data_IF_867947457825
#
_entry.id   IF_867947457825
#
_cell.length_a   1.000
_cell.length_b   1.000
_cell.length_c   1.000
_cell.angle_alpha   90.00
_cell.angle_beta   90.00
_cell.angle_gamma   90.00
#
_symmetry.space_group_name_H-M   'P 1'
#
loop_
_entity.id
_entity.type
_entity.pdbx_description
1 polymer ?
#
# COMPACT_ATOMS: atom_id res chain seq x y z
N UNK A 1 -16.54 6.73 9.60
CA UNK A 1 -16.30 6.57 8.25
C UNK A 1 -16.38 5.09 8.02
N UNK A 2 -16.78 5.15 6.19
CA UNK A 2 -16.76 3.84 5.63
C UNK A 2 -15.63 3.23 5.06
N UNK A 3 -14.35 3.98 4.89
CA UNK A 3 -13.60 3.36 4.29
C UNK A 3 -12.49 4.39 4.20
N UNK A 4 -11.26 4.10 4.85
CA UNK A 4 -9.77 4.71 4.57
C UNK A 4 -9.07 4.60 3.54
N UNK A 5 -8.63 5.88 2.87
CA UNK A 5 -7.71 5.13 2.30
C UNK A 5 -6.12 6.31 2.40
N UNK A 6 -5.01 5.36 2.38
CA UNK A 6 -4.04 5.58 2.76
C UNK A 6 -2.96 5.96 1.26
N UNK A 7 -2.69 7.17 1.07
CA UNK A 7 -1.06 7.31 -0.12
C UNK A 7 -0.26 7.95 0.81
N UNK A 8 0.79 6.96 0.51
CA UNK A 8 2.23 7.79 1.47
C UNK A 8 2.21 8.40 2.44
N UNK A 9 1.74 8.57 3.42
CA UNK A 9 1.44 8.85 4.45
C UNK A 9 2.54 8.02 5.33
N UNK A 10 3.41 8.11 6.34
CA UNK A 10 4.84 8.11 6.46
C UNK A 10 4.67 7.58 8.13
N UNK A 11 3.65 7.17 8.70
CA UNK A 11 3.53 6.64 10.11
C UNK A 11 2.56 5.74 9.83
N UNK A 12 2.30 4.33 10.81
CA UNK A 12 1.45 3.59 11.09
C UNK A 12 0.28 4.14 11.49
N UNK A 13 -0.85 3.87 11.08
CA UNK A 13 -1.97 3.79 11.69
C UNK A 13 -2.22 3.04 13.14
N UNK A 14 -2.67 3.48 13.94
CA UNK A 14 -2.77 2.13 15.20
C UNK A 14 -4.00 1.15 15.06
N UNK A 15 -3.94 -0.39 15.46
CA UNK A 15 -4.80 -0.77 14.87
C UNK A 15 -6.16 -0.43 15.18
N UNK A 16 -6.33 0.51 16.56
CA UNK A 16 -7.91 0.57 17.02
C UNK A 16 -8.39 1.46 15.95
N UNK A 17 -7.84 2.46 15.35
CA UNK A 17 -8.18 3.68 14.53
C UNK A 17 -8.32 2.99 13.28
N UNK A 18 -7.88 1.86 12.55
CA UNK A 18 -8.14 0.95 11.32
C UNK A 18 -9.28 0.43 11.48
N UNK A 19 -9.42 -0.35 12.84
CA UNK A 19 -10.98 -1.07 13.15
C UNK A 19 -11.80 -0.36 13.13
N UNK A 20 -11.99 1.21 13.37
CA UNK A 20 -13.16 1.84 13.01
C UNK A 20 -13.76 2.15 11.66
N UNK A 21 -13.14 1.81 10.76
CA UNK A 21 -13.34 1.57 9.41
C UNK A 21 -14.22 0.91 9.25
N UNK A 22 -15.73 0.70 8.79
CA UNK A 22 -16.98 -0.05 8.66
C UNK A 22 -16.46 -1.31 7.72
N UNK A 23 -15.95 -0.79 6.30
CA UNK A 23 -15.79 -1.38 5.20
C UNK A 23 -14.27 -1.60 4.71
N UNK A 24 -13.26 -0.60 4.98
CA UNK A 24 -12.01 -1.09 4.42
C UNK A 24 -11.06 -0.14 4.74
N UNK A 25 -9.68 -0.40 5.06
CA UNK A 25 -8.76 0.78 5.18
C UNK A 25 -7.73 0.14 4.06
N UNK A 26 -7.28 1.05 3.02
CA UNK A 26 -6.53 0.50 1.91
C UNK A 26 -5.37 1.42 2.05
N UNK A 27 -4.05 0.83 1.73
CA UNK A 27 -3.33 1.67 1.22
C UNK A 27 -3.11 1.63 -0.03
N UNK A 28 -2.13 2.64 -0.92
CA UNK A 28 -2.00 2.81 -2.36
C UNK A 28 -0.59 2.22 -2.27
N UNK A 29 0.08 1.47 -3.26
CA UNK A 29 1.69 1.31 -2.88
C UNK A 29 2.06 1.35 -4.89
N UNK A 30 3.08 2.44 -4.68
CA UNK A 30 3.26 3.09 -6.20
C UNK A 30 4.09 1.51 -7.01
N UNK A 31 4.05 0.54 -6.63
CA UNK A 31 4.56 -0.93 -7.39
C UNK A 31 3.28 -2.04 -7.72
N UNK A 32 3.85 -2.53 -8.66
CA UNK A 32 3.58 -4.04 -8.64
C UNK A 32 3.99 -5.15 -7.47
N UNK A 33 3.43 -4.77 -6.52
CA UNK A 33 3.14 -5.76 -5.47
C UNK A 33 3.19 -7.45 -5.79
N UNK A 34 4.34 -8.21 -5.08
CA UNK A 34 5.20 -8.03 -4.36
C UNK A 34 6.26 -7.11 -4.64
N UNK A 35 6.83 -6.90 -5.75
CA UNK A 35 8.09 -6.12 -5.98
C UNK A 35 7.62 -4.82 -5.69
N UNK A 36 9.11 -3.93 -5.15
CA UNK A 36 9.36 -2.77 -4.05
C UNK A 36 8.49 -2.50 -3.02
N UNK A 37 8.52 -3.27 -2.31
CA UNK A 37 7.55 -2.69 -1.03
C UNK A 37 8.74 -1.54 -0.17
N UNK A 38 8.31 -1.04 0.75
CA UNK A 38 8.88 0.28 1.26
C UNK A 38 9.19 1.80 0.38
N UNK A 39 9.92 2.18 0.75
CA UNK A 39 9.60 3.70 0.45
C UNK A 39 10.12 4.21 -0.74
N UNK A 40 10.72 3.49 -1.76
CA UNK A 40 11.15 3.87 -2.51
C UNK A 40 10.94 2.76 -3.85
N UNK A 41 9.45 2.57 -4.39
CA UNK A 41 9.43 1.87 -5.20
C UNK A 41 9.35 2.27 -6.55
N UNK A 42 9.12 3.49 -7.23
CA UNK A 42 9.32 4.21 -8.41
C UNK A 42 10.73 4.06 -8.51
N UNK A 43 11.67 4.46 -7.73
CA UNK A 43 13.32 4.65 -7.78
C UNK A 43 13.78 3.47 -8.32
N UNK A 44 13.33 2.56 -7.43
CA UNK A 44 13.60 1.30 -7.62
C UNK A 44 13.42 0.44 -9.18
N UNK A 45 12.15 0.65 -9.57
CA UNK A 45 11.75 -0.04 -10.72
C UNK A 45 12.43 1.12 -12.13
N UNK A 46 12.88 2.53 -12.15
CA UNK A 46 13.58 2.93 -12.82
C UNK A 46 15.22 2.58 -12.80
N UNK A 47 15.55 2.37 -11.56
CA UNK A 47 17.16 1.90 -11.05
C UNK A 47 17.16 0.47 -11.82
N UNK A 48 15.85 -0.55 -11.51
CA UNK A 48 16.50 -1.80 -12.61
C UNK A 48 16.37 -1.50 -14.07
N UNK A 49 15.64 -0.56 -14.66
CA UNK A 49 15.45 -0.56 -16.30
C UNK A 49 13.90 -1.24 -16.32
N UNK A 50 13.26 -1.66 -15.13
CA UNK A 50 12.00 -2.40 -15.55
C UNK A 50 11.00 -1.48 -17.10
N UNK A 51 10.82 -2.12 -17.50
CA UNK A 51 9.89 -1.74 -18.95
C UNK A 51 8.19 -1.52 -18.25
N UNK A 52 8.16 -1.69 -17.50
CA UNK A 52 6.63 -1.71 -16.37
C UNK A 52 6.42 -1.74 -15.27
N UNK A 53 5.75 -0.64 -14.56
CA UNK A 53 5.42 -0.85 -12.98
C UNK A 53 4.19 -0.45 -13.07
N UNK A 54 3.64 -0.28 -12.07
CA UNK A 54 2.48 -0.04 -11.98
C UNK A 54 2.08 -0.01 -10.55
N UNK A 55 0.43 -0.12 -9.55
CA UNK A 55 -0.24 0.25 -8.73
C UNK A 55 -0.60 -0.59 -7.93
N UNK A 56 -0.76 -0.87 -6.63
CA UNK A 56 -1.30 -1.57 -5.66
C UNK A 56 -2.17 -1.00 -5.14
N UNK A 57 -3.64 -1.70 -4.52
CA UNK A 57 -4.22 -1.32 -3.57
C UNK A 57 -4.47 -2.33 -3.30
N UNK A 58 -4.29 -2.19 -1.46
CA UNK A 58 -4.16 -3.33 -0.86
C UNK A 58 -4.63 -2.95 0.59
N UNK A 59 -5.75 -3.80 1.68
CA UNK A 59 -5.61 -3.30 2.62
C UNK A 59 -4.69 -2.89 3.56
N UNK A 60 -4.75 -2.13 4.59
CA UNK A 60 -3.77 -1.84 5.70
C UNK A 60 -3.98 -3.04 6.41
N UNK A 61 -2.20 -3.49 6.61
CA UNK A 61 -1.24 -4.37 7.69
C UNK A 61 -1.99 -3.10 9.03
N UNK A 62 -2.46 -3.92 10.07
CA UNK A 62 -2.02 -3.42 11.35
C UNK A 62 -0.72 -3.27 12.19
N UNK A 63 0.63 -4.07 11.49
CA UNK A 63 1.48 -4.54 11.83
C UNK A 63 3.31 -4.39 11.06
N UNK A 64 2.48 -4.65 9.81
CA UNK A 64 3.82 -4.33 8.72
C UNK A 64 2.95 -3.49 7.45
N UNK A 65 3.72 -2.66 6.92
CA UNK A 65 4.20 -1.78 6.02
C UNK A 65 3.89 -2.40 4.63
N UNK A 66 3.23 -2.09 3.31
CA UNK A 66 3.18 -2.98 2.22
C UNK A 66 2.46 -4.35 1.87
N UNK A 67 1.91 -4.89 3.56
CA UNK A 67 1.97 -6.08 3.56
C UNK A 67 0.17 -6.65 3.62
N UNK A 68 -0.63 -6.48 3.03
CA UNK A 68 -2.09 -6.20 3.38
C UNK A 68 -2.30 -7.11 1.95
N UNK A 69 -3.69 -7.63 2.18
CA UNK A 69 -4.39 -9.13 1.23
C UNK A 69 -4.41 -7.32 -0.23
N UNK A 70 -3.93 -7.94 -1.10
CA UNK A 70 -4.29 -7.16 -2.36
C UNK A 70 -5.66 -7.35 -2.99
N UNK A 71 -6.01 -5.73 -3.08
CA UNK A 71 -7.54 -5.56 -3.92
C UNK A 71 -7.36 -5.69 -5.21
N UNK A 72 -6.59 -4.93 -5.58
CA UNK A 72 -6.52 -4.64 -6.99
C UNK A 72 -4.99 -3.83 -7.66
N UNK A 73 -4.24 -4.80 -9.12
CA UNK A 73 -3.65 -4.10 -9.51
C UNK A 73 -3.47 -3.10 -10.82
N UNK A 74 -2.95 -2.66 -11.48
CA UNK A 74 -2.68 -2.16 -12.39
C UNK A 74 -1.69 -1.38 -13.31
#
# INVERSE_FOLDING_TARGET
WDVAVVVSFGAFLPPALIAQFGVAALNVHPSLLPLYRGAAPIQHALLRGDPVTGVSVITLSPTAFDMGHLVAQQ
#
